data_IF_396505420567
#
_entry.id   IF_396505420567
#
_cell.length_a   1.000
_cell.length_b   1.000
_cell.length_c   1.000
_cell.angle_alpha   90.00
_cell.angle_beta   90.00
_cell.angle_gamma   90.00
#
_symmetry.space_group_name_H-M   'P 1'
#
loop_
_entity.id
_entity.type
_entity.pdbx_description
1 polymer ?
#
# COMPACT_ATOMS: atom_id res chain seq x y z
N UNK A 1 23.94 35.10 -27.32
CA UNK A 1 24.38 34.64 -26.55
C UNK A 1 24.83 34.23 -25.43
N UNK A 2 23.43 33.82 -24.37
CA UNK A 2 22.89 33.89 -23.07
C UNK A 2 22.01 33.30 -22.78
N UNK A 3 21.16 32.45 -23.50
CA UNK A 3 19.84 31.58 -23.55
C UNK A 3 20.45 30.58 -22.98
N UNK A 4 21.23 30.08 -23.09
CA UNK A 4 21.33 28.62 -22.59
C UNK A 4 22.29 28.96 -21.12
N UNK A 5 22.79 29.54 -20.46
CA UNK A 5 23.02 29.76 -19.28
C UNK A 5 22.18 29.46 -17.67
N UNK A 6 21.09 28.83 -18.14
CA UNK A 6 20.21 29.53 -17.30
C UNK A 6 19.45 28.23 -16.88
N UNK A 7 19.84 26.63 -17.78
CA UNK A 7 19.46 25.42 -17.86
C UNK A 7 20.58 24.70 -17.01
N UNK A 8 22.13 25.44 -16.78
CA UNK A 8 22.82 24.62 -15.78
C UNK A 8 22.68 25.53 -14.56
N UNK A 9 22.44 26.45 -14.01
CA UNK A 9 22.30 26.53 -12.88
C UNK A 9 20.92 26.72 -11.78
N UNK A 10 19.88 26.21 -12.41
CA UNK A 10 18.99 25.38 -11.82
C UNK A 10 19.22 23.83 -11.03
N UNK A 11 20.27 23.70 -11.38
CA UNK A 11 20.76 22.40 -9.76
C UNK A 11 21.10 22.78 -8.84
N UNK A 12 20.89 24.15 -8.26
CA UNK A 12 20.03 24.57 -6.65
C UNK A 12 18.55 23.99 -6.69
N UNK A 13 17.99 23.44 -7.57
CA UNK A 13 16.83 22.60 -6.48
C UNK A 13 17.24 22.02 -5.66
N UNK A 14 17.38 22.27 -4.65
CA UNK A 14 17.55 21.33 -3.03
C UNK A 14 15.97 20.57 -2.79
N UNK A 15 16.47 19.86 -3.44
CA UNK A 15 14.97 18.49 -3.52
C UNK A 15 15.07 18.69 -2.12
N UNK A 16 14.28 19.38 -1.34
CA UNK A 16 13.76 18.92 0.11
C UNK A 16 12.66 18.16 0.19
N UNK A 17 12.81 17.02 -0.16
CA UNK A 17 12.13 15.58 -0.22
C UNK A 17 12.15 14.73 0.91
N UNK A 18 10.69 15.94 1.48
CA UNK A 18 10.66 15.06 2.98
C UNK A 18 10.36 13.67 2.72
N UNK A 19 10.90 12.80 3.06
CA UNK A 19 11.05 11.37 3.11
C UNK A 19 9.38 10.64 3.89
N UNK A 20 8.29 11.28 4.20
CA UNK A 20 7.15 11.02 4.62
C UNK A 20 6.34 9.75 3.93
N UNK A 21 6.38 10.29 2.38
CA UNK A 21 5.02 9.47 1.52
C UNK A 21 6.01 8.07 1.78
N UNK A 22 7.23 7.96 1.56
CA UNK A 22 8.03 6.67 1.47
C UNK A 22 7.64 5.68 2.51
N UNK A 23 7.61 6.03 3.80
CA UNK A 23 7.09 5.22 5.13
C UNK A 23 5.77 5.45 4.57
N UNK A 24 5.04 5.08 4.68
CA UNK A 24 3.56 5.31 4.61
C UNK A 24 3.18 4.60 3.28
N UNK A 25 3.73 4.43 1.70
CA UNK A 25 3.90 3.38 1.06
C UNK A 25 4.24 2.01 1.48
N UNK A 26 5.15 2.19 2.09
CA UNK A 26 6.46 0.60 2.51
C UNK A 26 5.40 0.32 3.68
N UNK A 27 4.60 0.89 4.61
CA UNK A 27 3.63 0.53 5.88
C UNK A 27 2.22 -0.43 4.97
N UNK A 28 1.76 -0.10 3.95
CA UNK A 28 0.98 -0.17 3.19
C UNK A 28 1.15 -1.56 2.95
N UNK A 29 2.61 -1.81 2.16
CA UNK A 29 2.89 -3.21 1.43
C UNK A 29 3.09 -4.04 2.56
N UNK A 30 3.80 -3.78 3.53
CA UNK A 30 3.86 -4.47 4.95
C UNK A 30 2.81 -5.06 5.10
N UNK A 31 1.45 -4.01 5.54
CA UNK A 31 0.30 -4.59 6.01
C UNK A 31 -0.54 -5.47 5.31
N UNK A 32 -0.24 -5.20 3.68
CA UNK A 32 -0.76 -6.10 2.56
C UNK A 32 -0.50 -7.51 2.66
N UNK A 33 0.48 -7.53 3.00
CA UNK A 33 1.14 -8.94 3.00
C UNK A 33 0.89 -9.62 4.22
N UNK A 34 0.67 -9.14 5.49
CA UNK A 34 0.29 -9.45 6.61
C UNK A 34 -1.19 -10.19 6.49
N UNK A 35 -2.17 -9.09 5.71
CA UNK A 35 -3.10 -9.73 5.66
C UNK A 35 -3.84 -10.76 4.80
N UNK A 36 -2.91 -10.62 3.84
CA UNK A 36 -3.02 -11.79 2.61
C UNK A 36 -2.63 -13.09 3.59
N UNK A 37 -1.66 -12.95 4.54
CA UNK A 37 -0.91 -14.61 5.51
C UNK A 37 -2.45 -14.42 6.10
N UNK A 38 -2.65 -13.74 7.16
CA UNK A 38 -3.80 -13.96 7.67
C UNK A 38 -5.14 -14.26 7.52
N UNK A 39 -5.71 -14.18 5.80
CA UNK A 39 -6.48 -14.39 5.28
C UNK A 39 -6.29 -15.93 4.56
N UNK A 40 -4.99 -16.60 4.30
CA UNK A 40 -4.17 -18.05 4.38
C UNK A 40 -4.78 -18.61 5.85
N UNK A 41 -4.46 -17.84 6.89
CA UNK A 41 -4.49 -18.74 8.01
C UNK A 41 -6.08 -19.04 8.49
N UNK A 42 -7.04 -18.30 8.02
CA UNK A 42 -8.32 -18.67 8.63
C UNK A 42 -8.58 -20.28 7.87
N UNK A 43 -9.36 -20.68 8.98
CA UNK A 43 -10.34 -22.23 8.94
C UNK A 43 -11.88 -21.85 7.61
N UNK A 44 -11.79 -21.11 7.00
CA UNK A 44 -12.87 -20.65 5.75
C UNK A 44 -12.64 -21.64 4.52
N UNK A 45 -13.65 -21.73 4.04
CA UNK A 45 -13.45 -22.22 2.66
C UNK A 45 -13.38 -21.85 1.52
N UNK A 46 -12.56 -22.68 0.50
CA UNK A 46 -11.70 -21.93 -0.44
C UNK A 46 -11.79 -20.79 -0.93
N UNK A 47 -13.39 -20.44 -1.58
CA UNK A 47 -14.01 -19.30 -2.10
C UNK A 47 -13.80 -18.45 -1.35
N UNK A 48 -14.40 -18.52 -0.51
CA UNK A 48 -13.80 -17.22 0.90
C UNK A 48 -12.48 -16.56 0.81
N UNK A 49 -11.70 -17.92 0.86
CA UNK A 49 -9.92 -17.24 0.82
C UNK A 49 -9.68 -16.92 -0.65
N UNK A 50 -9.78 -17.21 -1.56
CA UNK A 50 -9.94 -16.64 -3.08
C UNK A 50 -10.30 -15.16 -2.83
N UNK A 51 -11.39 -15.32 -2.30
CA UNK A 51 -12.50 -13.85 -2.83
C UNK A 51 -11.70 -12.53 -1.95
N UNK A 52 -11.38 -13.04 -0.70
CA UNK A 52 -10.43 -12.22 0.33
C UNK A 52 -9.26 -11.72 -0.51
N UNK A 53 -8.26 -12.69 -0.52
CA UNK A 53 -7.33 -12.23 -1.11
C UNK A 53 -7.23 -11.60 -2.64
N UNK A 54 -8.23 -11.96 -3.64
CA UNK A 54 -8.91 -10.84 -5.08
C UNK A 54 -8.52 -9.82 -4.20
N UNK A 55 -9.33 -9.15 -3.60
CA UNK A 55 -9.81 -7.87 -2.79
C UNK A 55 -8.77 -7.24 -2.70
N UNK A 56 -7.83 -8.35 -1.84
CA UNK A 56 -6.88 -7.38 -1.22
C UNK A 56 -5.48 -6.95 -2.47
N UNK A 57 -5.50 -7.83 -3.45
CA UNK A 57 -4.75 -7.82 -4.27
C UNK A 57 -4.80 -6.51 -5.28
N UNK A 58 -6.08 -6.17 -5.56
CA UNK A 58 -7.04 -5.47 -6.52
C UNK A 58 -7.03 -3.84 -5.53
N UNK A 59 -7.06 -3.96 -4.25
CA UNK A 59 -6.74 -2.61 -3.72
C UNK A 59 -6.22 -2.52 -2.48
N UNK A 60 -4.68 -2.28 -2.39
CA UNK A 60 -3.95 -2.92 -1.54
C UNK A 60 -4.53 -1.87 -0.44
N UNK A 61 -4.88 -0.73 -0.74
CA UNK A 61 -5.56 0.41 0.70
C UNK A 61 -7.14 0.00 1.31
N UNK A 62 -7.63 -0.26 0.00
CA UNK A 62 -9.53 -0.37 0.45
C UNK A 62 -9.25 -1.59 0.46
N UNK A 63 -8.78 -2.66 0.22
CA UNK A 63 -8.90 -4.09 0.44
C UNK A 63 -8.30 -4.42 1.66
N UNK A 64 -6.96 -3.73 2.83
CA UNK A 64 -7.10 -3.80 3.93
C UNK A 64 -8.43 -3.45 4.85
N UNK A 65 -8.98 -1.99 4.53
CA UNK A 65 -9.97 -1.32 5.22
C UNK A 65 -11.25 -2.45 5.49
N UNK A 66 -11.60 -2.86 4.49
CA UNK A 66 -12.61 -4.12 4.12
C UNK A 66 -12.17 -5.14 4.89
N UNK A 67 -10.68 -6.19 4.38
CA UNK A 67 -10.50 -6.78 5.38
C UNK A 67 -10.62 -6.53 7.12
N UNK A 68 -10.19 -5.67 7.54
CA UNK A 68 -10.21 -5.22 8.59
C UNK A 68 -11.77 -5.17 9.50
N UNK A 69 -12.41 -4.15 8.51
CA UNK A 69 -13.57 -4.35 8.58
C UNK A 69 -14.98 -5.83 8.70
N UNK A 70 -14.66 -6.14 7.79
CA UNK A 70 -15.58 -7.46 7.13
C UNK A 70 -15.11 -9.10 7.12
N UNK A 71 -14.14 -8.88 7.32
CA UNK A 71 -13.25 -10.43 7.58
C UNK A 71 -13.82 -11.26 8.49
N UNK A 72 -14.37 -10.69 9.40
CA UNK A 72 -15.12 -11.94 10.87
C UNK A 72 -14.77 -12.00 11.53
N UNK A 73 -13.63 -11.03 11.80
CA UNK A 73 -13.10 -11.10 13.26
C UNK A 73 -13.67 -10.01 14.00
N UNK A 74 -15.22 -9.68 14.26
CA UNK A 74 -16.34 -9.66 14.99
C UNK A 74 -17.27 -10.64 15.09
N UNK A 75 -16.83 -11.79 15.90
CA UNK A 75 -18.65 -12.37 16.46
C UNK A 75 -17.86 -13.31 17.22
N UNK A 76 -17.23 -13.42 18.68
CA UNK A 76 -17.89 -13.86 19.44
C UNK A 76 -19.07 -13.04 20.33
#
# INVERSE_FOLDING_TARGET
MAFFASLTLTSCSRRDDYGSYTIWGALILILDVVAMIDALRQPWSLGKKILWIAIIYFLPVLGLILYYLLSGRGKA
#
